data_IF_852331271759
#
_entry.id   IF_852331271759
#
_cell.length_a   1.000
_cell.length_b   1.000
_cell.length_c   1.000
_cell.angle_alpha   90.00
_cell.angle_beta   90.00
_cell.angle_gamma   90.00
#
_symmetry.space_group_name_H-M   'P 1'
#
loop_
_entity.id
_entity.type
_entity.pdbx_description
1 polymer ?
#
# COMPACT_ATOMS: atom_id res chain seq x y z
N UNK A 1 -34.61 12.59 10.27
CA UNK A 1 -33.46 13.06 9.35
C UNK A 1 -34.33 13.43 8.08
N UNK A 2 -35.29 14.13 7.64
CA UNK A 2 -36.16 14.37 6.84
C UNK A 2 -35.35 15.66 6.15
N UNK A 3 -34.55 16.54 6.26
CA UNK A 3 -33.45 17.79 5.78
C UNK A 3 -32.36 17.61 5.20
N UNK A 4 -32.22 15.99 5.41
CA UNK A 4 -31.21 15.87 4.88
C UNK A 4 -31.10 14.80 3.28
N UNK A 5 -31.19 16.01 2.49
CA UNK A 5 -31.26 15.03 0.97
C UNK A 5 -29.92 15.24 -0.06
N UNK A 6 -29.87 13.91 -0.58
CA UNK A 6 -28.42 14.28 -1.41
C UNK A 6 -26.92 14.00 -0.35
N UNK A 7 -27.30 13.54 0.60
CA UNK A 7 -26.20 13.70 1.49
C UNK A 7 -25.01 12.32 1.98
N UNK A 8 -24.12 12.75 1.66
CA UNK A 8 -23.10 11.75 2.51
C UNK A 8 -22.81 11.09 3.14
N UNK A 9 -23.17 9.89 3.64
CA UNK A 9 -22.98 9.56 5.43
C UNK A 9 -22.25 8.03 5.11
N UNK A 10 -21.30 8.13 6.32
CA UNK A 10 -20.21 7.21 7.32
C UNK A 10 -21.04 6.12 8.06
N UNK A 11 -21.48 4.86 7.91
CA UNK A 11 -22.00 4.43 8.62
C UNK A 11 -20.91 3.27 9.45
N UNK A 12 -20.57 3.91 10.64
CA UNK A 12 -19.71 2.93 11.68
C UNK A 12 -20.68 1.73 12.69
N UNK A 13 -21.74 1.72 12.81
CA UNK A 13 -22.20 0.42 13.62
C UNK A 13 -23.58 -0.16 13.05
N UNK A 14 -24.27 -1.22 13.04
CA UNK A 14 -25.19 -1.51 12.67
C UNK A 14 -25.84 -2.47 13.66
N UNK A 15 -27.51 -2.49 13.75
CA UNK A 15 -28.58 -3.05 14.42
C UNK A 15 -29.65 -3.55 13.21
N UNK A 16 -30.16 -4.27 14.09
CA UNK A 16 -31.22 -4.99 13.48
C UNK A 16 -32.53 -4.42 14.75
N UNK A 17 -33.89 -3.78 13.75
CA UNK A 17 -34.77 -3.65 14.77
C UNK A 17 -36.21 -4.38 14.29
N UNK A 18 -36.67 -5.20 15.19
CA UNK A 18 -38.20 -5.48 14.81
C UNK A 18 -39.27 -4.54 14.40
N UNK A 19 -39.73 -4.58 13.34
CA UNK A 19 -41.16 -3.77 13.33
C UNK A 19 -42.07 -4.61 12.59
N UNK A 20 -43.00 -4.67 13.33
CA UNK A 20 -44.36 -5.18 12.51
C UNK A 20 -44.09 -6.82 12.21
N UNK A 21 -43.43 -7.20 13.24
CA UNK A 21 -42.67 -8.87 12.97
C UNK A 21 -41.57 -8.98 11.96
N UNK A 22 -41.68 -7.90 11.48
CA UNK A 22 -40.35 -8.15 10.11
C UNK A 22 -38.90 -7.34 10.94
N UNK A 23 -37.58 -8.08 10.42
CA UNK A 23 -36.63 -7.57 11.00
C UNK A 23 -35.67 -5.94 9.85
N UNK A 24 -35.71 -5.06 10.34
CA UNK A 24 -35.41 -4.05 9.64
C UNK A 24 -34.15 -3.42 9.89
N UNK A 25 -33.24 -3.69 8.97
CA UNK A 25 -31.51 -3.11 9.05
C UNK A 25 -31.40 -1.63 9.47
N UNK A 26 -30.81 -1.13 10.47
CA UNK A 26 -30.70 0.44 10.31
C UNK A 26 -28.90 0.11 10.85
N UNK A 27 -28.11 1.35 10.65
CA UNK A 27 -26.69 2.10 10.37
C UNK A 27 -26.86 3.20 11.58
N UNK A 28 -25.82 3.17 11.90
CA UNK A 28 -25.22 4.12 12.78
C UNK A 28 -24.63 5.32 12.01
N UNK A 29 -24.99 6.54 12.02
CA UNK A 29 -24.09 7.20 10.73
C UNK A 29 -23.91 8.33 11.04
N UNK A 30 -22.37 9.26 10.76
CA UNK A 30 -22.40 10.48 10.80
C UNK A 30 -21.68 10.83 9.20
N UNK A 31 -22.26 12.36 9.43
CA UNK A 31 -21.56 12.99 8.66
C UNK A 31 -20.57 14.11 8.42
N UNK A 32 -19.64 13.96 8.02
CA UNK A 32 -18.24 14.87 8.40
C UNK A 32 -18.33 16.34 7.98
N UNK A 33 -19.10 16.07 7.25
CA UNK A 33 -19.07 18.01 6.93
C UNK A 33 -20.30 19.05 7.43
N UNK A 34 -21.14 18.41 8.27
CA UNK A 34 -21.84 19.36 9.61
C UNK A 34 -21.67 18.25 10.91
N UNK A 35 -21.47 17.57 10.99
CA UNK A 35 -21.37 16.88 12.66
C UNK A 35 -22.55 15.95 12.33
N UNK A 36 -23.40 15.98 11.71
CA UNK A 36 -24.92 15.15 12.16
C UNK A 36 -24.12 14.14 12.34
N UNK A 37 -25.30 13.11 13.34
CA UNK A 37 -25.09 12.05 13.59
C UNK A 37 -26.76 11.00 14.06
N UNK A 38 -26.81 9.86 13.91
CA UNK A 38 -28.50 9.15 14.28
C UNK A 38 -28.16 7.76 14.07
N UNK A 39 -29.53 6.96 14.01
CA UNK A 39 -29.48 5.79 13.44
C UNK A 39 -30.66 6.36 11.90
N UNK A 40 -30.08 5.20 10.96
CA UNK A 40 -31.20 5.54 9.88
C UNK A 40 -31.05 4.32 9.24
N UNK A 41 -32.86 4.45 8.89
CA UNK A 41 -33.08 3.03 8.39
C UNK A 41 -32.15 2.87 6.94
N UNK A 42 -32.14 1.26 6.45
CA UNK A 42 -30.73 0.81 5.43
C UNK A 42 -31.84 1.44 4.27
N UNK A 43 -32.58 1.49 4.25
CA UNK A 43 -34.22 1.70 2.92
C UNK A 43 -33.57 3.46 2.48
N UNK A 44 -33.30 3.77 3.41
CA UNK A 44 -33.21 5.27 2.99
C UNK A 44 -31.80 5.75 2.50
N UNK A 45 -30.91 4.63 2.94
CA UNK A 45 -29.34 4.64 1.96
C UNK A 45 -28.84 4.28 1.09
N UNK A 46 -28.99 4.52 -0.52
CA UNK A 46 -28.14 4.35 -1.19
C UNK A 46 -26.94 4.07 -0.90
N UNK A 47 -25.95 2.44 -1.24
CA UNK A 47 -24.88 2.55 -0.92
C UNK A 47 -23.99 3.77 -2.18
N UNK A 48 -23.15 4.52 -1.49
CA UNK A 48 -22.09 5.36 -2.18
C UNK A 48 -21.23 4.04 -2.18
N UNK A 49 -21.09 3.80 -3.52
CA UNK A 49 -20.30 2.95 -4.53
C UNK A 49 -18.92 4.27 -4.20
N UNK A 50 -18.41 4.54 -2.87
CA UNK A 50 -17.24 5.46 -2.78
C UNK A 50 -16.36 4.42 -3.47
N UNK A 51 -16.22 4.33 -4.91
CA UNK A 51 -15.43 3.73 -5.30
C UNK A 51 -14.11 4.15 -4.66
N UNK A 52 -12.88 3.08 -4.76
CA UNK A 52 -11.65 3.24 -4.13
C UNK A 52 -11.15 4.62 -4.73
N UNK A 53 -11.52 5.09 -6.10
CA UNK A 53 -11.02 6.45 -6.65
C UNK A 53 -10.99 7.22 -5.93
N UNK A 54 -12.40 7.33 -5.80
CA UNK A 54 -12.52 8.84 -4.81
C UNK A 54 -11.80 8.97 -3.21
N UNK A 55 -11.51 7.30 -3.05
CA UNK A 55 -11.05 7.65 -1.84
C UNK A 55 -9.74 8.06 -2.14
N UNK A 56 -9.13 7.35 -3.00
CA UNK A 56 -7.39 7.52 -3.05
C UNK A 56 -7.68 9.33 -4.01
N UNK A 57 -8.21 9.80 -4.39
CA UNK A 57 -8.33 11.14 -4.61
C UNK A 57 -8.32 12.01 -3.55
N UNK A 58 -8.70 11.62 -2.55
CA UNK A 58 -8.87 12.20 -1.21
C UNK A 58 -7.45 12.57 -0.39
N UNK A 59 -6.78 11.17 -0.84
CA UNK A 59 -5.43 11.69 0.12
C UNK A 59 -4.48 12.59 -0.31
N UNK A 60 -3.39 13.03 1.01
CA UNK A 60 -2.61 14.72 0.94
C UNK A 60 -1.82 13.65 -0.35
N UNK A 61 -1.38 12.89 -0.88
CA UNK A 61 -0.20 12.62 -1.76
C UNK A 61 -0.77 12.91 -3.30
N UNK A 62 -2.51 12.42 -3.37
CA UNK A 62 -3.40 12.80 -4.62
C UNK A 62 -2.75 14.06 -5.48
N UNK A 63 -2.83 15.51 -4.25
CA UNK A 63 -2.33 16.55 -5.05
C UNK A 63 -0.70 16.52 -5.88
N UNK A 64 0.00 16.29 -5.33
CA UNK A 64 1.28 15.30 -6.42
C UNK A 64 1.75 14.06 -6.76
N UNK A 65 1.23 13.15 -6.70
CA UNK A 65 1.22 11.77 -7.18
C UNK A 65 0.45 11.73 -8.51
N UNK A 66 0.88 11.01 -9.69
CA UNK A 66 0.38 10.82 -10.89
C UNK A 66 0.02 8.83 -10.85
N UNK A 67 0.43 8.57 -9.78
CA UNK A 67 0.65 6.74 -9.56
C UNK A 67 0.38 6.92 -7.77
N UNK A 68 -0.43 6.25 -7.48
CA UNK A 68 -0.60 5.51 -6.01
C UNK A 68 -1.14 4.07 -5.96
N UNK A 69 -0.63 3.50 -5.74
CA UNK A 69 -0.58 2.24 -5.11
C UNK A 69 -1.08 1.77 -4.22
N UNK A 70 -2.28 1.62 -4.03
CA UNK A 70 -3.03 1.04 -2.64
C UNK A 70 -2.35 -0.75 -1.98
N UNK A 71 -2.28 -0.34 -1.23
CA UNK A 71 -2.27 -1.76 -0.24
C UNK A 71 -3.10 -1.50 0.87
N UNK A 72 -4.63 -2.95 0.68
CA UNK A 72 -5.31 -2.87 1.83
C UNK A 72 -5.28 -4.24 2.07
N UNK A 73 -5.59 -3.89 3.49
CA UNK A 73 -5.35 -5.47 4.06
C UNK A 73 -6.40 -6.41 4.21
N UNK A 74 -6.65 -7.71 3.43
CA UNK A 74 -7.47 -8.37 3.25
C UNK A 74 -7.56 -9.89 4.47
N UNK A 75 -6.34 -9.90 5.00
CA UNK A 75 -6.70 -11.51 6.02
C UNK A 75 -5.25 -10.75 7.26
N UNK A 76 -4.78 -11.89 7.67
CA UNK A 76 -3.69 -11.75 8.27
C UNK A 76 -2.08 -11.41 7.89
N UNK A 77 -1.82 -11.74 7.13
CA UNK A 77 -0.53 -11.74 6.17
C UNK A 77 -0.75 -11.56 4.47
N UNK A 78 -2.09 -10.89 4.47
CA UNK A 78 -2.52 -10.87 2.74
C UNK A 78 -2.90 -9.57 2.59
N UNK A 79 -3.08 -8.83 1.29
CA UNK A 79 -3.96 -7.98 1.02
C UNK A 79 -4.06 -8.09 -0.22
N UNK A 80 -5.10 -6.51 -0.74
CA UNK A 80 -4.88 -6.24 -2.34
C UNK A 80 -4.47 -5.06 -2.59
N UNK A 81 -3.20 -5.35 -3.44
CA UNK A 81 -2.61 -4.57 -4.16
C UNK A 81 -3.51 -3.87 -5.31
N UNK A 82 -3.71 -2.68 -5.84
CA UNK A 82 -3.80 -1.62 -6.88
C UNK A 82 -3.07 -0.87 -7.07
N UNK A 83 -2.95 -0.29 -8.27
CA UNK A 83 -2.49 0.79 -9.02
C UNK A 83 -3.40 1.82 -9.84
N UNK A 84 -3.10 2.93 -9.17
CA UNK A 84 -4.55 4.23 -9.75
C UNK A 84 -3.36 5.30 -10.59
N UNK A 85 -3.61 5.51 -11.60
CA UNK A 85 -3.83 6.34 -11.81
C UNK A 85 -4.11 7.52 -12.42
N UNK A 86 -3.37 8.46 -12.44
CA UNK A 86 -3.98 10.28 -12.94
C UNK A 86 -4.65 10.46 -13.99
N UNK A 87 -5.71 10.70 -14.32
CA UNK A 87 -6.01 11.26 -15.72
C UNK A 87 -5.76 12.73 -15.71
N UNK A 88 -5.43 13.11 -16.91
CA UNK A 88 -5.66 14.43 -17.30
C UNK A 88 -6.94 15.14 -16.86
N UNK A 89 -7.88 14.71 -16.80
CA UNK A 89 -8.88 15.32 -15.82
C UNK A 89 -9.17 15.22 -14.33
N UNK A 90 -7.67 14.83 -13.68
CA UNK A 90 -7.60 14.56 -12.49
C UNK A 90 -8.18 13.54 -12.00
N UNK A 91 -8.76 12.95 -12.26
CA UNK A 91 -9.75 12.02 -11.86
C UNK A 91 -8.84 10.59 -11.93
N UNK A 92 -8.89 9.50 -11.05
CA UNK A 92 -8.35 8.33 -10.78
C UNK A 92 -9.02 7.11 -11.23
N UNK A 93 -8.09 6.33 -12.15
CA UNK A 93 -8.26 5.12 -12.99
C UNK A 93 -8.07 3.68 -12.27
N UNK A 94 -8.14 2.54 -11.65
CA UNK A 94 -7.27 1.47 -11.50
C UNK A 94 -6.70 1.18 -12.73
N UNK A 95 -5.19 0.48 -12.97
CA UNK A 95 -4.93 -0.08 -14.55
C UNK A 95 -3.98 -1.40 -13.43
N UNK A 96 -4.36 -1.71 -12.89
CA UNK A 96 -3.45 -3.08 -12.22
C UNK A 96 -4.36 -3.46 -10.84
N UNK A 97 -4.94 -5.06 -10.61
CA UNK A 97 -5.22 -5.13 -9.54
C UNK A 97 -4.43 -6.73 -8.99
N UNK A 98 -4.01 -6.49 -7.81
CA UNK A 98 -2.91 -8.12 -7.47
C UNK A 98 -3.59 -8.42 -6.20
N UNK A 99 -3.89 -10.05 -5.97
CA UNK A 99 -3.58 -10.47 -4.48
C UNK A 99 -2.28 -10.23 -4.63
N UNK A 100 -1.69 -9.61 -2.87
CA UNK A 100 -0.10 -9.84 -2.63
C UNK A 100 -0.35 -10.16 -1.15
N UNK A 101 0.62 -10.76 -0.88
CA UNK A 101 1.54 -10.94 0.56
C UNK A 101 2.14 -10.14 1.60
N UNK A 102 1.77 -9.21 2.57
CA UNK A 102 2.50 -8.33 3.51
C UNK A 102 2.88 -9.50 4.90
N UNK A 103 3.15 -8.09 5.64
CA UNK A 103 4.23 -8.79 6.55
C UNK A 103 3.21 -9.35 7.54
N UNK A 104 3.95 -10.75 8.16
CA UNK A 104 3.14 -11.52 9.28
C UNK A 104 2.70 -11.03 10.12
N UNK A 105 2.71 -10.21 10.67
CA UNK A 105 1.96 -8.72 11.83
C UNK A 105 1.33 -8.26 10.95
N UNK A 106 0.19 -8.17 9.62
CA UNK A 106 -0.47 -7.59 9.18
C UNK A 106 -0.05 -5.84 8.94
N UNK A 107 -0.57 -5.03 8.37
CA UNK A 107 -0.29 -3.73 8.38
C UNK A 107 -0.19 -3.14 9.62
N UNK A 108 0.92 -2.22 9.69
CA UNK A 108 0.89 -1.19 11.12
C UNK A 108 2.14 -0.48 11.35
N UNK A 109 2.18 -0.11 12.78
CA UNK A 109 3.04 0.58 13.09
C UNK A 109 4.93 -0.20 12.88
N UNK A 110 5.82 0.32 12.50
CA UNK A 110 7.14 -1.05 11.99
C UNK A 110 7.80 -0.36 12.74
N UNK A 111 8.89 -1.33 13.07
CA UNK A 111 10.31 -0.68 13.38
C UNK A 111 11.19 -2.06 12.72
N UNK A 112 12.99 -1.53 13.31
CA UNK A 112 13.47 -2.71 12.91
C UNK A 112 13.80 -4.34 13.47
N UNK A 113 13.45 -5.39 12.13
CA UNK A 113 13.00 -7.01 13.11
C UNK A 113 11.84 -7.19 13.51
N UNK A 114 10.66 -6.58 13.09
CA UNK A 114 9.19 -6.52 12.92
C UNK A 114 8.92 -6.68 11.76
N UNK A 115 7.86 -7.43 11.75
CA UNK A 115 6.93 -8.41 10.64
C UNK A 115 6.18 -7.58 10.26
N UNK A 116 5.97 -5.88 10.15
CA UNK A 116 4.45 -5.45 10.00
C UNK A 116 4.94 -5.03 8.64
N UNK A 117 4.25 -4.64 7.84
CA UNK A 117 4.14 -3.71 6.59
C UNK A 117 3.86 -2.65 7.22
N UNK A 118 4.96 -1.36 7.03
CA UNK A 118 4.50 -0.28 7.51
C UNK A 118 3.22 0.31 6.78
N UNK A 119 2.42 1.10 8.27
CA UNK A 119 1.13 1.27 7.80
C UNK A 119 1.90 3.18 7.52
N UNK A 120 0.97 3.76 6.05
CA UNK A 120 1.37 4.86 6.34
C UNK A 120 1.30 5.13 4.52
N UNK A 121 2.05 6.49 3.77
CA UNK A 121 2.24 6.30 2.48
C UNK A 121 3.64 6.76 2.08
N UNK A 122 4.38 6.12 1.10
CA UNK A 122 5.60 6.38 0.92
C UNK A 122 6.24 6.06 -0.48
N UNK A 123 7.14 7.12 -0.60
CA UNK A 123 7.44 7.41 -2.10
C UNK A 123 8.02 6.30 -2.96
N UNK A 124 7.65 5.69 -4.24
CA UNK A 124 8.04 5.08 -4.88
C UNK A 124 9.26 5.74 -5.74
N UNK A 125 10.52 5.08 -5.09
CA UNK A 125 11.92 5.91 -5.67
C UNK A 125 12.91 4.94 -7.06
N UNK A 126 13.09 3.77 -6.84
CA UNK A 126 13.61 3.45 -7.83
C UNK A 126 13.13 1.67 -7.83
N UNK A 127 13.18 1.15 -8.82
CA UNK A 127 13.06 -0.32 -9.51
C UNK A 127 14.59 -0.52 -9.41
N UNK A 128 14.42 -1.76 -9.18
CA UNK A 128 15.96 -2.90 -9.20
C UNK A 128 15.23 -4.58 -9.06
N UNK A 129 16.62 -5.17 -9.87
CA UNK A 129 16.34 -6.77 -9.76
C UNK A 129 17.55 -6.98 -11.24
N UNK A 130 17.59 -8.02 -10.83
CA UNK A 130 18.73 -9.07 -11.64
C UNK A 130 18.79 -9.07 -12.89
N UNK A 131 17.92 -8.61 -13.72
CA UNK A 131 17.77 -8.41 -15.26
C UNK A 131 18.72 -7.03 -15.34
N UNK A 132 19.16 -7.47 -16.61
CA UNK A 132 19.77 -5.60 -17.34
C UNK A 132 19.31 -4.92 -17.52
N UNK A 133 17.76 -5.20 -18.13
CA UNK A 133 17.07 -4.06 -18.46
C UNK A 133 15.13 -4.79 -18.10
N UNK A 134 14.81 -3.53 -17.68
CA UNK A 134 13.05 -3.72 -17.79
C UNK A 134 12.73 -3.13 -18.12
N UNK A 135 11.61 -2.92 -18.85
CA UNK A 135 10.38 -1.41 -18.81
C UNK A 135 10.10 -0.83 -18.13
N UNK A 136 10.29 0.53 -17.80
CA UNK A 136 9.82 1.03 -16.95
C UNK A 136 9.18 2.51 -17.42
N UNK A 137 8.50 3.51 -16.66
CA UNK A 137 8.04 4.67 -17.36
C UNK A 137 8.81 6.07 -16.80
N UNK A 138 10.02 5.74 -16.60
CA UNK A 138 10.79 6.99 -15.93
C UNK A 138 11.03 6.55 -14.73
N UNK A 139 10.40 5.76 -13.81
CA UNK A 139 11.24 5.33 -13.10
C UNK A 139 12.63 4.77 -13.38
N UNK A 140 13.71 4.99 -11.81
CA UNK A 140 14.99 4.97 -12.67
C UNK A 140 14.89 3.19 -12.24
N UNK A 141 15.64 2.47 -12.87
CA UNK A 141 15.89 1.02 -12.16
C UNK A 141 17.43 0.95 -11.86
N UNK A 142 17.99 -0.26 -11.09
CA UNK A 142 19.25 -0.39 -10.99
C UNK A 142 19.07 -1.63 -11.09
N UNK A 143 20.41 -2.76 -11.73
CA UNK A 143 20.83 -3.90 -11.30
C UNK A 143 21.45 -4.35 -10.55
N UNK A 144 20.71 -5.79 -9.85
CA UNK A 144 21.50 -6.08 -8.56
C UNK A 144 23.18 -6.54 -8.95
N UNK A 145 24.05 -5.94 -8.60
CA UNK A 145 25.41 -6.61 -8.48
C UNK A 145 25.79 -7.05 -7.77
N UNK A 146 27.25 -8.25 -7.74
CA UNK A 146 27.68 -9.18 -6.72
C UNK A 146 27.85 -8.50 -5.51
N UNK A 147 28.21 -6.97 -5.12
CA UNK A 147 28.27 -6.26 -3.78
C UNK A 147 27.09 -5.48 -3.67
N UNK A 148 26.12 -5.69 -4.47
CA UNK A 148 24.65 -4.95 -3.37
C UNK A 148 24.40 -4.78 -2.35
N UNK A 149 24.03 -4.59 -1.72
CA UNK A 149 23.25 -4.44 0.00
C UNK A 149 22.41 -3.26 -0.13
N UNK A 150 21.31 -3.96 0.44
CA UNK A 150 20.17 -3.20 1.47
C UNK A 150 20.71 -2.62 2.84
N UNK A 151 21.27 -1.04 3.50
CA UNK A 151 21.99 -1.09 4.52
C UNK A 151 21.01 -1.25 5.57
N UNK A 152 20.70 -2.04 6.99
CA UNK A 152 19.98 -2.04 7.70
C UNK A 152 20.51 -2.14 9.18
N UNK A 153 21.97 -2.07 9.44
CA UNK A 153 22.23 -1.76 10.69
C UNK A 153 22.06 0.03 11.22
N UNK A 154 21.48 0.03 11.97
CA UNK A 154 21.01 1.43 12.72
C UNK A 154 22.65 1.98 13.31
N UNK A 155 23.33 1.69 13.17
CA UNK A 155 24.58 2.39 13.60
C UNK A 155 25.66 2.63 12.61
N UNK A 156 25.08 1.96 11.34
CA UNK A 156 25.70 2.50 9.58
C UNK A 156 25.12 4.17 9.78
N UNK A 157 26.11 4.85 9.23
CA UNK A 157 25.83 6.21 8.09
C UNK A 157 24.69 6.02 7.47
N UNK A 158 25.06 5.05 6.63
CA UNK A 158 24.29 4.89 4.85
C UNK A 158 23.08 3.95 5.87
N UNK A 159 22.65 3.89 6.61
CA UNK A 159 21.28 3.07 6.86
C UNK A 159 19.88 3.66 6.35
N UNK A 160 19.83 2.13 5.94
CA UNK A 160 18.48 2.10 5.43
C UNK A 160 18.20 2.72 3.54
N UNK A 161 19.49 2.71 3.00
CA UNK A 161 19.66 2.58 1.79
C UNK A 161 20.67 1.59 1.37
N UNK A 162 20.48 1.98 -0.46
CA UNK A 162 21.05 1.12 -1.21
C UNK A 162 22.87 1.14 -1.40
N UNK A 163 23.67 0.30 -0.84
CA UNK A 163 24.84 1.01 -1.46
C UNK A 163 25.76 -0.44 -1.92
N UNK A 164 26.71 0.01 -3.22
CA UNK A 164 27.87 -1.14 -3.88
C UNK A 164 28.91 -1.28 -2.62
N UNK A 165 29.01 -1.60 -1.94
CA UNK A 165 30.28 -1.96 -0.81
C UNK A 165 30.93 -3.52 -1.10
N UNK A 166 32.26 -3.86 -0.74
CA UNK A 166 32.78 -4.92 -1.16
C UNK A 166 32.49 -5.88 0.23
N UNK A 167 32.50 -5.15 1.30
CA UNK A 167 31.29 -6.10 2.43
C UNK A 167 30.30 -5.33 3.00
N UNK A 168 29.25 -5.70 3.62
CA UNK A 168 28.72 -5.20 4.97
C UNK A 168 28.20 -6.14 5.98
N UNK A 169 28.10 -5.87 7.41
CA UNK A 169 27.47 -6.73 8.39
C UNK A 169 26.79 -7.68 8.36
N UNK A 170 26.39 -8.74 9.14
CA UNK A 170 25.17 -9.75 8.68
C UNK A 170 23.70 -9.06 9.08
N UNK A 171 23.49 -7.77 9.32
CA UNK A 171 22.54 -7.23 9.84
C UNK A 171 21.94 -6.33 8.62
N UNK A 172 22.64 -6.36 7.40
CA UNK A 172 22.21 -5.68 5.66
C UNK A 172 22.06 -6.96 5.46
N UNK A 173 21.14 -6.11 4.51
CA UNK A 173 20.79 -7.49 3.18
C UNK A 173 21.51 -7.16 1.95
N UNK A 174 22.38 -8.76 1.54
CA UNK A 174 22.58 -9.03 0.67
C UNK A 174 22.17 -8.89 -0.46
N UNK A 175 21.92 -8.27 -1.20
CA UNK A 175 20.59 -8.41 -2.22
C UNK A 175 20.82 -9.50 -3.52
N UNK A 176 22.07 -10.18 -3.46
CA UNK A 176 22.04 -11.00 -4.38
C UNK A 176 22.12 -11.89 -4.08
N UNK A 177 22.75 -12.63 -2.77
CA UNK A 177 22.11 -14.08 -2.46
C UNK A 177 20.59 -14.25 -2.09
N UNK A 178 19.43 -13.72 -2.33
CA UNK A 178 18.66 -13.74 -2.45
C UNK A 178 18.04 -14.30 -4.21
N UNK A 179 18.70 -15.68 -4.29
CA UNK A 179 18.69 -16.64 -5.25
C UNK A 179 17.45 -17.58 -5.57
N UNK A 180 17.57 -18.47 -6.44
CA UNK A 180 15.53 -18.99 -6.90
C UNK A 180 15.18 -20.24 -5.86
N UNK A 181 15.15 -19.39 -5.11
CA UNK A 181 14.36 -20.14 -3.97
C UNK A 181 12.46 -20.25 -4.04
N UNK A 182 11.80 -21.43 -4.52
CA UNK A 182 10.79 -21.73 -4.50
C UNK A 182 9.24 -20.53 -4.84
N UNK A 183 8.46 -20.40 -5.46
CA UNK A 183 8.93 -21.12 -7.00
C UNK A 183 9.65 -19.74 -7.52
N UNK A 184 9.68 -18.41 -7.29
CA UNK A 184 10.10 -17.32 -8.11
C UNK A 184 11.11 -16.50 -7.09
N UNK A 185 12.17 -16.16 -7.14
CA UNK A 185 12.95 -15.21 -6.99
C UNK A 185 12.62 -14.15 -6.18
N UNK A 186 12.77 -13.15 -5.09
CA UNK A 186 11.83 -12.45 -4.24
C UNK A 186 12.52 -10.87 -5.26
N UNK A 187 13.81 -10.89 -5.40
CA UNK A 187 14.57 -9.81 -6.62
C UNK A 187 14.59 -10.29 -7.20
N UNK A 188 13.87 -10.53 -8.27
CA UNK A 188 13.91 -10.89 -9.60
C UNK A 188 13.62 -9.54 -10.13
N UNK A 189 12.69 -8.94 -9.57
CA UNK A 189 12.12 -7.64 -9.75
C UNK A 189 11.35 -7.24 -8.35
N UNK A 190 11.85 -5.37 -8.13
CA UNK A 190 11.21 -5.17 -6.58
C UNK A 190 11.66 -3.35 -6.66
N UNK A 191 10.33 -2.45 -6.23
CA UNK A 191 10.48 -1.40 -6.00
C UNK A 191 10.51 -1.01 -4.63
N UNK A 192 11.43 0.46 -4.62
CA UNK A 192 11.24 0.67 -2.99
C UNK A 192 10.80 1.29 -2.56
N UNK A 193 10.16 1.13 -1.30
CA UNK A 193 9.10 1.89 -0.71
C UNK A 193 10.13 2.87 0.36
N UNK A 194 10.12 4.15 0.48
CA UNK A 194 11.25 4.95 0.62
C UNK A 194 10.20 5.62 1.78
N UNK A 195 10.59 4.90 3.23
CA UNK A 195 10.38 5.46 4.72
C UNK A 195 11.60 7.20 4.61
N UNK A 196 12.15 7.26 4.08
CA UNK A 196 13.23 8.75 4.18
C UNK A 196 14.34 8.10 5.39
N UNK A 197 14.71 6.90 5.55
CA UNK A 197 15.81 6.50 6.16
C UNK A 197 15.32 6.91 7.64
N UNK A 198 13.96 7.06 8.13
CA UNK A 198 13.38 6.76 9.13
C UNK A 198 13.75 5.47 10.07
N UNK A 199 14.11 5.57 11.45
CA UNK A 199 14.46 4.68 12.53
C UNK A 199 13.10 3.66 12.04
N UNK A 200 12.34 3.32 11.75
CA UNK A 200 10.83 2.81 12.08
C UNK A 200 10.98 1.81 11.01
N UNK A 201 11.97 0.97 10.65
CA UNK A 201 12.76 -0.64 9.90
C UNK A 201 13.11 0.40 8.49
N UNK A 202 13.42 -0.71 7.69
CA UNK A 202 14.51 -0.66 6.91
C UNK A 202 14.20 -2.11 5.87
N UNK A 203 14.56 -1.97 4.85
CA UNK A 203 14.02 -2.94 3.56
C UNK A 203 13.04 -2.94 3.31
N UNK A 204 12.37 -2.06 2.97
CA UNK A 204 10.52 -1.83 2.36
C UNK A 204 10.61 -1.74 0.64
N UNK A 205 10.47 -3.05 1.15
CA UNK A 205 9.76 -3.09 -0.94
C UNK A 205 8.82 -3.54 -1.10
N UNK A 206 8.57 -3.53 -2.28
CA UNK A 206 6.77 -4.00 -3.36
C UNK A 206 8.45 -5.20 -4.23
N UNK A 207 8.08 -6.27 -3.91
CA UNK A 207 8.79 -7.53 -4.79
C UNK A 207 7.96 -8.37 -5.42
N UNK A 208 8.82 -9.38 -5.97
CA UNK A 208 8.12 -10.82 -5.92
C UNK A 208 7.74 -11.61 -5.69
N UNK A 209 6.68 -12.33 -5.79
CA UNK A 209 5.96 -12.96 -4.27
C UNK A 209 7.00 -14.43 -4.40
N UNK A 210 6.84 -14.89 -3.37
CA UNK A 210 7.35 -16.32 -3.05
C UNK A 210 6.05 -17.21 -2.16
N UNK A 211 6.22 -17.90 -1.56
CA UNK A 211 5.31 -18.63 -1.12
C UNK A 211 4.66 -18.10 -0.12
N UNK A 212 5.85 -17.52 1.40
CA UNK A 212 5.77 -17.12 2.48
C UNK A 212 5.13 -15.74 2.92
N UNK A 213 4.78 -15.32 3.79
CA UNK A 213 4.55 -14.17 4.46
C UNK A 213 5.81 -13.00 4.18
N UNK A 214 5.87 -12.09 4.41
CA UNK A 214 7.15 -11.43 4.24
C UNK A 214 7.26 -10.94 5.66
N UNK A 215 8.77 -9.98 5.35
CA UNK A 215 8.92 -9.62 7.13
C UNK A 215 8.73 -8.13 7.23
N UNK A 216 7.68 -7.41 6.19
CA UNK A 216 7.22 -6.16 6.16
C UNK A 216 7.29 -5.75 4.47
N UNK A 217 7.91 -6.32 3.47
CA UNK A 217 7.36 -6.38 2.19
C UNK A 217 6.49 -5.88 1.65
N UNK A 218 5.98 -5.93 0.35
CA UNK A 218 4.46 -6.28 -0.02
C UNK A 218 5.05 -7.05 -1.17
N UNK A 219 4.25 -8.20 -1.57
CA UNK A 219 4.94 -9.23 -2.58
C UNK A 219 3.58 -9.73 -3.55
N UNK A 220 3.82 -9.50 -4.69
CA UNK A 220 2.83 -9.76 -5.77
C UNK A 220 3.82 -10.70 -6.85
N UNK A 221 2.45 -11.46 -7.53
CA UNK A 221 3.32 -12.37 -9.33
C UNK A 221 4.19 -11.31 -9.69
N UNK A 222 4.93 -11.54 -9.94
CA UNK A 222 6.53 -11.23 -11.48
C UNK A 222 5.43 -10.43 -12.35
N UNK A 223 4.69 -11.53 -13.54
CA UNK A 223 3.60 -10.79 -13.99
C UNK A 223 3.05 -9.52 -13.34
N UNK A 224 2.56 -9.01 -12.22
CA UNK A 224 1.67 -7.98 -11.76
C UNK A 224 3.09 -7.40 -11.30
N UNK A 225 4.21 -7.50 -10.98
CA UNK A 225 5.57 -6.70 -10.81
C UNK A 225 5.73 -6.29 -12.20
N UNK A 226 6.01 -6.94 -13.32
CA UNK A 226 6.28 -6.06 -14.35
C UNK A 226 5.00 -5.30 -15.12
N UNK A 227 3.69 -5.35 -14.65
CA UNK A 227 2.92 -4.65 -15.59
C UNK A 227 3.19 -3.18 -14.37
N UNK A 228 3.24 -3.15 -13.15
CA UNK A 228 3.54 -2.44 -12.32
C UNK A 228 4.81 -1.24 -12.62
N UNK A 229 5.86 -1.89 -12.48
CA UNK A 229 7.29 -1.28 -12.52
C UNK A 229 6.82 -0.54 -14.28
N UNK A 230 6.30 -0.93 -15.13
CA UNK A 230 6.26 -0.59 -16.63
C UNK A 230 5.54 0.39 -16.74
N UNK A 231 4.52 0.82 -15.58
CA UNK A 231 3.86 2.13 -15.86
C UNK A 231 4.45 2.85 -14.54
N UNK A 232 5.36 2.81 -13.39
CA UNK A 232 5.50 3.64 -12.37
C UNK A 232 6.54 4.69 -13.11
N UNK A 233 6.18 6.14 -12.73
CA UNK A 233 7.33 7.21 -12.79
C UNK A 233 7.36 7.83 -11.62
N UNK A 234 8.21 8.71 -11.79
CA UNK A 234 9.02 9.60 -10.44
C UNK A 234 7.87 10.78 -9.48
N UNK A 235 6.98 10.74 -10.04
CA UNK A 235 5.48 10.74 -8.88
C UNK A 235 4.45 9.62 -8.48
N UNK A 236 5.22 8.39 -7.92
CA UNK A 236 4.63 7.42 -7.79
C UNK A 236 4.98 7.35 -6.58
N UNK A 237 3.58 6.76 -5.63
CA UNK A 237 3.63 6.67 -4.05
C UNK A 237 3.20 5.16 -4.09
N UNK A 238 3.15 4.51 -2.77
CA UNK A 238 2.39 3.76 -2.09
C UNK A 238 1.98 3.88 -0.88
N UNK A 239 0.33 3.61 -0.64
CA UNK A 239 -0.40 3.93 0.61
C UNK A 239 -0.86 2.15 1.03
N UNK A 240 -0.38 2.18 2.31
CA UNK A 240 -0.43 0.69 2.98
C UNK A 240 -1.17 1.01 4.44
N UNK A 241 -2.81 0.57 4.58
CA UNK A 241 -3.88 0.99 4.82
C UNK A 241 -4.17 -0.65 5.66
N UNK A 242 -5.24 -1.23 7.14
CA UNK A 242 -5.97 -2.36 7.37
C UNK A 242 -7.25 -2.15 6.91
N UNK A 243 -8.06 -0.98 6.17
CA UNK A 243 -9.18 -0.53 5.90
C UNK A 243 -8.88 0.26 4.66
N UNK A 244 -10.01 0.12 4.07
CA UNK A 244 -10.06 1.00 2.83
C UNK A 244 -10.62 2.09 3.05
N UNK A 245 -11.27 2.24 4.05
CA UNK A 245 -11.87 3.52 4.95
C UNK A 245 -10.89 4.58 5.42
N UNK A 246 -9.54 3.96 5.49
CA UNK A 246 -8.39 4.83 6.09
C UNK A 246 -7.87 5.58 4.79
N UNK A 247 -8.12 4.88 3.09
CA UNK A 247 -7.89 5.76 2.57
C UNK A 247 -8.12 7.01 2.39
N UNK A 248 -10.01 7.45 2.86
CA UNK A 248 -10.00 8.68 3.20
C UNK A 248 -9.31 9.56 4.48
N UNK A 249 -8.80 9.11 5.24
CA UNK A 249 -8.39 9.30 6.51
C UNK A 249 -7.24 9.44 6.59
N UNK A 250 -6.29 9.96 5.94
CA UNK A 250 -4.65 10.08 6.14
C UNK A 250 -4.63 11.52 5.97
N UNK A 251 -5.40 12.53 7.00
CA UNK A 251 -4.84 13.39 7.60
C UNK A 251 -3.35 13.31 8.42
N UNK A 252 -2.71 13.62 7.63
CA UNK A 252 -1.08 13.84 8.91
C UNK A 252 -1.15 14.49 9.84
N UNK A 253 -0.55 13.64 11.10
CA UNK A 253 0.05 14.25 12.12
C UNK A 253 1.04 15.08 11.38
#
# INVERSE_FOLDING_TARGET
MKNYRNTAWTATQKTYITKNGKRCLYYWVHNGANGASGWIWHGFLKPIKNSQAAMVSQLNVARNARQIVTVVQSGKSTATLRLWEKNRGLSWRNTLTASSRIGGSGIGYSREGSSRTPIGTYHLSFAFGKAAHVRTNGIGYRQIQKNSYWIEDLKDRQYNTWQNRKWANNKNEHLIDYTKAAPRNQYQLAVVMDNHGQNNGSGFFIHVRNQWATQGCVSISLGSMQKLVSKLSTRAYVTNVQYATQLCKLLSY
#
